data_IF_570203440554
#
_entry.id   IF_570203440554
#
_cell.length_a   1.000
_cell.length_b   1.000
_cell.length_c   1.000
_cell.angle_alpha   90.00
_cell.angle_beta   90.00
_cell.angle_gamma   90.00
#
_symmetry.space_group_name_H-M   'P 1'
#
loop_
_entity.id
_entity.type
_entity.pdbx_description
1 polymer ?
#
# COMPACT_ATOMS: atom_id res chain seq x y z
N UNK A 1 9.25 4.96 10.40
CA UNK A 1 8.98 4.27 11.17
C UNK A 1 9.17 5.18 12.43
N UNK A 2 10.11 5.72 12.45
CA UNK A 2 10.88 7.20 13.22
C UNK A 2 9.75 8.43 13.93
N UNK A 3 9.59 8.92 12.29
CA UNK A 3 8.50 9.84 12.37
C UNK A 3 7.21 9.54 12.75
N UNK A 4 6.54 8.42 12.57
CA UNK A 4 5.39 7.79 12.99
C UNK A 4 5.16 7.77 14.57
N UNK A 5 6.97 7.11 14.99
CA UNK A 5 6.64 7.04 16.86
C UNK A 5 6.50 7.80 17.14
N UNK A 6 7.49 9.37 16.84
CA UNK A 6 7.50 10.84 16.98
C UNK A 6 6.09 11.39 17.44
N UNK A 7 5.33 11.51 16.18
CA UNK A 7 4.07 11.90 16.04
C UNK A 7 3.01 11.54 16.89
N UNK A 8 3.02 9.96 17.07
CA UNK A 8 2.04 9.05 18.34
C UNK A 8 2.72 9.53 19.72
N UNK A 9 3.86 9.61 20.07
CA UNK A 9 4.07 10.52 21.71
C UNK A 9 3.02 11.88 21.11
N UNK A 10 3.38 12.73 20.23
CA UNK A 10 3.07 13.79 20.51
C UNK A 10 1.78 14.18 20.72
N UNK A 11 0.95 13.34 19.76
CA UNK A 11 -0.35 13.21 19.77
C UNK A 11 -1.02 12.27 21.13
N UNK A 12 -0.64 12.14 22.04
CA UNK A 12 -1.16 10.96 22.80
C UNK A 12 -1.97 11.74 23.44
N UNK A 13 -1.66 13.03 23.93
CA UNK A 13 -2.45 13.86 24.84
C UNK A 13 -4.03 13.69 24.25
N UNK A 14 -3.88 13.93 23.15
CA UNK A 14 -5.23 14.00 22.08
C UNK A 14 -5.79 13.06 21.94
N UNK A 15 -5.51 11.56 22.62
CA UNK A 15 -6.00 10.31 22.23
C UNK A 15 -7.23 9.88 23.62
N UNK A 16 -8.91 9.67 22.78
CA UNK A 16 -9.41 8.99 23.72
C UNK A 16 -9.78 7.72 23.21
N UNK A 17 -9.52 6.40 24.00
CA UNK A 17 -9.37 5.45 24.01
C UNK A 17 -10.75 4.80 24.11
N UNK A 18 -11.83 5.31 24.23
CA UNK A 18 -13.22 5.35 24.40
C UNK A 18 -13.90 5.33 23.14
N UNK A 19 -13.31 6.15 21.92
CA UNK A 19 -13.80 6.54 20.97
C UNK A 19 -13.27 4.79 20.17
N UNK A 20 -12.55 3.79 20.42
CA UNK A 20 -12.33 2.98 19.82
C UNK A 20 -13.64 1.62 20.36
N UNK A 21 -14.36 1.96 21.08
CA UNK A 21 -15.12 0.72 21.69
C UNK A 21 -16.66 1.27 21.75
N UNK A 22 -17.77 0.46 20.88
CA UNK A 22 -17.77 -1.14 20.89
C UNK A 22 -17.07 -1.40 19.91
N UNK A 23 -15.63 -2.63 19.54
CA UNK A 23 -14.86 -3.38 18.32
C UNK A 23 -15.80 -3.89 17.96
N UNK A 24 -16.43 -3.92 16.34
CA UNK A 24 -17.40 -4.71 15.96
C UNK A 24 -18.72 -4.48 16.64
N UNK A 25 -19.37 -3.88 17.14
CA UNK A 25 -20.62 -3.19 17.43
C UNK A 25 -21.70 -4.58 16.64
N UNK A 26 -21.83 -4.13 14.76
CA UNK A 26 -22.34 -4.84 14.19
C UNK A 26 -21.80 -6.20 13.92
N UNK A 27 -20.91 -6.74 14.54
CA UNK A 27 -20.63 -8.14 13.84
C UNK A 27 -19.44 -7.84 12.96
N UNK A 28 -19.81 -8.98 11.83
CA UNK A 28 -19.10 -9.06 10.47
C UNK A 28 -19.90 -8.68 9.89
N UNK A 29 -20.17 -7.79 9.61
CA UNK A 29 -20.95 -7.16 7.91
C UNK A 29 -20.40 -7.75 6.69
N UNK A 30 -21.56 -7.65 6.06
CA UNK A 30 -20.66 -7.90 4.31
C UNK A 30 -19.71 -6.26 3.71
N UNK A 31 -19.73 -4.94 5.02
CA UNK A 31 -19.11 -3.66 4.35
C UNK A 31 -17.95 -4.33 5.02
N UNK A 32 -17.71 -5.03 6.19
CA UNK A 32 -16.39 -5.12 6.79
C UNK A 32 -15.76 -6.37 6.00
N UNK A 33 -15.90 -7.51 5.33
CA UNK A 33 -15.53 -7.88 4.66
C UNK A 33 -15.16 -7.49 3.35
N UNK A 34 -15.90 -6.44 3.15
CA UNK A 34 -15.25 -5.66 1.33
C UNK A 34 -14.45 -4.73 1.93
N UNK A 35 -14.12 -4.75 3.26
CA UNK A 35 -13.04 -3.61 3.95
C UNK A 35 -11.87 -4.49 3.96
N UNK A 36 -11.95 -5.76 4.48
CA UNK A 36 -10.39 -6.46 4.57
C UNK A 36 -10.14 -6.89 3.05
N UNK A 37 -11.21 -7.02 1.84
CA UNK A 37 -10.83 -7.29 0.28
C UNK A 37 -9.83 -6.17 0.06
N UNK A 38 -10.30 -4.87 -0.16
CA UNK A 38 -9.74 -3.80 -0.25
C UNK A 38 -8.53 -3.30 0.53
N UNK A 39 -8.04 -3.65 1.86
CA UNK A 39 -7.07 -3.82 2.33
C UNK A 39 -5.96 -4.46 1.68
N UNK A 40 -5.89 -5.94 1.57
CA UNK A 40 -5.47 -6.69 0.63
C UNK A 40 -5.21 -6.16 -0.40
N UNK A 41 -5.65 -5.66 -1.18
CA UNK A 41 -5.37 -5.03 -2.79
C UNK A 41 -4.54 -3.85 -2.27
N UNK A 42 -4.54 -3.00 -1.12
CA UNK A 42 -3.71 -1.90 -1.20
C UNK A 42 -2.37 -2.66 -0.56
N UNK A 43 -2.08 -3.87 -0.17
CA UNK A 43 -0.72 -4.65 0.14
C UNK A 43 0.00 -5.29 -1.26
N UNK A 44 -1.49 -5.52 -1.89
CA UNK A 44 -0.59 -6.19 -3.40
C UNK A 44 0.54 -4.97 -4.66
N UNK A 45 0.36 -3.99 -3.95
CA UNK A 45 1.56 -3.20 -4.28
C UNK A 45 3.05 -3.84 -4.63
N UNK A 46 2.81 -4.70 -3.63
CA UNK A 46 4.28 -5.17 -3.38
C UNK A 46 5.11 -6.00 -4.38
N UNK A 47 4.36 -6.64 -5.57
CA UNK A 47 4.51 -7.03 -6.92
C UNK A 47 5.73 -5.99 -7.54
N UNK A 48 5.60 -4.47 -7.29
CA UNK A 48 6.44 -3.74 -7.82
C UNK A 48 7.93 -3.93 -7.35
N UNK A 49 8.15 -4.60 -6.62
CA UNK A 49 9.29 -5.58 -5.98
C UNK A 49 9.71 -6.54 -7.09
N UNK A 50 8.82 -7.24 -7.50
CA UNK A 50 9.34 -8.46 -8.55
C UNK A 50 10.28 -8.85 -9.25
N UNK A 51 10.21 -7.57 -10.82
CA UNK A 51 11.42 -6.87 -11.43
C UNK A 51 12.75 -7.23 -10.82
N UNK A 52 12.67 -6.40 -9.09
CA UNK A 52 14.32 -6.23 -8.38
C UNK A 52 14.62 -7.36 -7.72
N UNK A 53 14.03 -8.53 -7.74
CA UNK A 53 14.13 -9.73 -6.91
C UNK A 53 15.10 -10.30 -8.41
N UNK A 54 15.27 -10.04 -9.48
CA UNK A 54 16.20 -10.78 -10.36
C UNK A 54 17.62 -10.50 -10.45
N UNK A 55 17.79 -8.93 -9.44
CA UNK A 55 19.37 -8.53 -9.07
C UNK A 55 19.49 -8.56 -7.61
N UNK A 56 18.87 -9.43 -6.94
CA UNK A 56 18.81 -10.04 -5.35
C UNK A 56 20.27 -11.18 -5.44
N UNK A 57 21.37 -11.31 -4.66
CA UNK A 57 22.47 -11.40 -4.98
C UNK A 57 22.02 -13.73 -4.38
N UNK A 58 21.23 -12.79 -3.10
CA UNK A 58 21.54 -14.26 -1.71
C UNK A 58 19.92 -13.99 -1.74
N UNK A 59 19.18 -15.41 -2.62
CA UNK A 59 17.62 -15.31 -2.80
C UNK A 59 17.24 -16.44 -1.60
N UNK A 60 17.93 -17.28 -0.68
CA UNK A 60 17.48 -17.94 0.45
C UNK A 60 16.68 -17.20 1.46
N UNK A 61 17.16 -15.71 1.31
CA UNK A 61 16.59 -15.02 2.75
C UNK A 61 15.34 -14.27 2.04
N UNK A 62 15.10 -13.70 0.70
CA UNK A 62 14.36 -13.06 0.20
C UNK A 62 13.08 -13.10 0.93
N UNK A 63 12.47 -14.31 1.32
CA UNK A 63 10.98 -14.64 1.52
C UNK A 63 10.64 -13.79 3.04
N UNK A 64 12.07 -14.51 4.25
CA UNK A 64 11.88 -14.17 5.33
C UNK A 64 12.24 -12.53 5.00
N UNK A 65 12.83 -12.07 4.67
CA UNK A 65 13.20 -10.42 4.44
C UNK A 65 11.67 -9.78 3.95
N UNK A 66 11.05 -10.37 2.94
CA UNK A 66 9.60 -9.87 2.45
C UNK A 66 8.29 -10.07 3.91
N UNK A 67 8.42 -10.72 4.15
CA UNK A 67 7.58 -11.44 5.39
C UNK A 67 7.73 -10.40 6.53
N UNK A 68 9.04 -10.05 7.12
CA UNK A 68 9.25 -9.60 8.24
C UNK A 68 9.12 -7.77 7.68
N UNK A 69 9.06 -7.44 6.65
CA UNK A 69 8.54 -6.07 5.89
C UNK A 69 7.03 -5.73 6.20
N UNK A 70 6.60 -7.03 5.48
CA UNK A 70 5.12 -6.88 5.39
C UNK A 70 4.40 -6.36 6.42
N UNK A 71 5.17 -7.55 7.91
CA UNK A 71 4.36 -7.31 9.44
C UNK A 71 4.60 -5.86 9.87
N UNK A 72 5.34 -5.13 8.92
CA UNK A 72 6.11 -3.95 9.86
C UNK A 72 5.48 -2.80 9.20
N UNK A 73 4.79 -3.02 7.95
CA UNK A 73 3.59 -2.27 7.35
C UNK A 73 2.58 -2.50 7.92
N UNK A 74 1.98 -3.88 8.00
CA UNK A 74 0.76 -4.23 8.67
C UNK A 74 0.73 -3.41 10.22
N UNK A 75 1.56 -3.39 11.12
CA UNK A 75 1.52 -2.79 12.35
C UNK A 75 1.57 -1.33 12.30
N UNK A 76 2.06 -0.62 11.16
CA UNK A 76 2.20 0.36 11.02
C UNK A 76 1.00 1.64 10.63
N UNK A 77 0.26 0.68 9.82
CA UNK A 77 -1.00 0.62 9.53
C UNK A 77 -2.58 1.43 10.69
N UNK A 78 -2.34 -0.19 11.09
CA UNK A 78 -2.99 -0.58 12.47
C UNK A 78 -2.84 0.78 13.62
N UNK A 79 -1.55 0.91 13.75
CA UNK A 79 -1.40 1.50 14.96
C UNK A 79 -1.78 3.34 14.27
N UNK A 80 -1.56 3.64 12.83
CA UNK A 80 -2.44 5.23 12.39
C UNK A 80 -3.33 5.08 11.99
N UNK A 81 -4.10 4.00 12.12
CA UNK A 81 -5.56 4.11 12.24
C UNK A 81 -6.26 4.37 13.35
N UNK A 82 -5.19 3.40 13.93
CA UNK A 82 -5.78 3.33 15.74
C UNK A 82 -5.63 5.11 16.54
N UNK A 83 -4.37 5.42 15.49
CA UNK A 83 -4.23 6.94 16.50
C UNK A 83 -5.18 8.02 15.96
N UNK A 84 -6.05 7.89 14.84
CA UNK A 84 -6.76 8.80 13.78
C UNK A 84 -8.08 8.62 14.41
N UNK A 85 -8.85 7.42 15.00
CA UNK A 85 -9.83 7.09 15.68
C UNK A 85 -10.24 6.90 17.01
N UNK A 86 -8.63 7.30 17.40
CA UNK A 86 -8.59 7.56 18.97
C UNK A 86 -8.61 9.26 19.17
N UNK A 87 -8.20 9.99 18.08
CA UNK A 87 -7.99 11.77 18.12
C UNK A 87 -9.56 11.85 18.02
N UNK A 88 -9.69 11.98 16.89
CA UNK A 88 -10.93 12.18 16.21
C UNK A 88 -12.78 11.45 16.58
N UNK A 89 -12.94 9.87 16.63
CA UNK A 89 -13.44 9.72 16.48
C UNK A 89 -14.59 9.19 15.27
N UNK A 90 -15.10 8.00 15.24
CA UNK A 90 -15.60 8.08 13.44
C UNK A 90 -16.36 8.83 13.35
N UNK A 91 -17.30 9.43 13.29
CA UNK A 91 -17.92 10.11 12.91
C UNK A 91 -17.66 11.59 12.30
N UNK A 92 -16.25 12.07 12.87
CA UNK A 92 -15.70 13.10 12.63
C UNK A 92 -14.21 12.87 11.01
N UNK A 93 -14.06 11.20 11.55
CA UNK A 93 -12.83 10.93 10.93
C UNK A 93 -13.24 10.95 9.77
N UNK A 94 -14.89 10.24 9.47
CA UNK A 94 -15.32 10.28 7.81
C UNK A 94 -15.63 11.39 7.17
N UNK A 95 -15.72 12.77 7.95
CA UNK A 95 -15.90 13.96 7.68
C UNK A 95 -14.31 14.89 6.81
N UNK A 96 -12.95 14.45 7.34
CA UNK A 96 -12.25 14.85 6.81
C UNK A 96 -11.43 14.24 5.73
N UNK A 97 -11.22 14.64 4.84
CA UNK A 97 -10.32 14.25 3.57
C UNK A 97 -9.07 13.95 3.63
N UNK A 98 -8.36 14.33 4.85
CA UNK A 98 -6.46 14.09 4.80
C UNK A 98 -6.92 13.49 6.56
N UNK A 99 -7.12 13.18 7.30
CA UNK A 99 -7.53 13.33 8.72
C UNK A 99 -5.94 13.02 9.21
N UNK A 100 -4.84 12.35 9.12
CA UNK A 100 -3.89 12.65 9.54
C UNK A 100 -2.41 13.88 9.16
N UNK A 101 -3.21 14.74 8.03
CA UNK A 101 -2.31 16.16 8.58
C UNK A 101 -3.16 16.89 9.48
N UNK A 102 -4.59 16.62 10.00
CA UNK A 102 -5.26 17.28 10.37
C UNK A 102 -5.08 16.96 12.16
N UNK A 103 -4.46 15.89 12.25
CA UNK A 103 -3.94 15.14 13.61
C UNK A 103 -2.72 16.05 13.96
N UNK A 104 -1.68 16.25 12.86
CA UNK A 104 -0.42 16.73 13.08
C UNK A 104 -0.44 18.19 13.30
N UNK A 105 -1.49 19.07 12.70
CA UNK A 105 -2.06 20.46 13.69
C UNK A 105 -2.25 20.43 14.50
N UNK A 106 -2.49 19.91 15.23
CA UNK A 106 -3.16 19.32 16.59
C UNK A 106 -2.16 19.75 17.65
N UNK A 107 -0.69 19.49 17.04
CA UNK A 107 0.41 19.35 17.73
C UNK A 107 1.11 20.71 18.44
N UNK A 108 0.75 21.29 18.63
CA UNK A 108 1.14 22.56 19.82
C UNK A 108 1.87 22.08 20.76
N UNK A 109 3.35 22.37 21.07
CA UNK A 109 4.06 22.07 22.21
C UNK A 109 4.94 23.54 22.54
N UNK A 110 4.60 24.11 23.39
CA UNK A 110 5.82 25.53 24.27
C UNK A 110 5.33 26.46 23.11
N UNK A 111 4.12 26.62 22.21
CA UNK A 111 3.89 27.79 21.30
C UNK A 111 4.97 27.96 20.17
N UNK A 112 5.72 27.14 19.79
CA UNK A 112 7.11 27.35 18.89
C UNK A 112 6.75 26.30 17.77
N UNK A 113 6.86 24.66 18.39
CA UNK A 113 6.38 23.50 16.88
C UNK A 113 5.07 23.99 16.75
N UNK A 114 5.00 24.91 15.99
CA UNK A 114 3.90 25.29 15.10
C UNK A 114 4.26 24.46 13.77
N UNK A 115 3.09 23.77 12.61
CA UNK A 115 3.50 23.26 11.36
C UNK A 115 3.79 21.61 11.45
N UNK A 116 3.42 20.77 12.69
CA UNK A 116 3.53 19.25 12.43
C UNK A 116 3.13 19.10 10.92
N UNK A 117 2.27 19.80 10.19
CA UNK A 117 1.62 19.10 9.01
C UNK A 117 2.29 19.46 7.73
N UNK A 118 2.79 20.31 7.98
CA UNK A 118 4.36 20.49 6.73
C UNK A 118 5.07 19.64 6.87
N UNK A 119 5.87 19.04 8.03
CA UNK A 119 6.85 17.90 7.78
C UNK A 119 5.72 16.65 7.50
N UNK A 120 5.10 16.55 8.15
CA UNK A 120 4.50 15.49 7.48
C UNK A 120 3.61 15.76 5.75
N UNK A 121 3.75 16.52 5.24
CA UNK A 121 3.61 16.72 3.39
C UNK A 121 4.67 16.50 2.90
N UNK A 122 5.24 16.77 3.57
CA UNK A 122 7.30 16.84 3.12
C UNK A 122 7.51 15.55 2.92
N UNK A 123 7.05 14.06 4.01
CA UNK A 123 7.19 13.29 3.82
C UNK A 123 6.62 12.62 2.70
N UNK A 124 4.81 12.87 3.41
CA UNK A 124 3.87 11.98 1.90
C UNK A 124 4.79 12.21 0.95
N UNK A 125 5.21 13.86 0.06
CA UNK A 125 5.20 14.01 -1.04
C UNK A 125 6.80 13.02 -1.30
N UNK A 126 7.78 13.40 -0.55
CA UNK A 126 9.00 12.61 -0.69
C UNK A 126 8.75 11.39 -0.52
N UNK A 127 7.99 10.55 -0.21
CA UNK A 127 7.83 9.42 0.03
C UNK A 127 6.86 8.59 -1.27
N UNK A 128 5.83 9.56 -2.00
CA UNK A 128 5.15 9.26 -2.97
C UNK A 128 6.34 9.25 -4.58
N UNK A 129 7.44 10.34 -4.28
CA UNK A 129 8.50 10.48 -5.55
C UNK A 129 9.02 9.11 -5.16
N UNK A 130 9.70 8.64 -3.82
CA UNK A 130 10.44 7.02 -4.26
C UNK A 130 9.62 6.45 -4.91
N UNK A 131 8.49 6.25 -4.37
CA UNK A 131 7.24 4.99 -5.10
C UNK A 131 7.52 5.40 -6.44
N UNK A 132 7.37 6.62 -6.68
CA UNK A 132 7.35 6.75 -8.11
C UNK A 132 8.53 6.14 -8.73
N UNK A 133 9.75 6.48 -8.44
CA UNK A 133 11.22 5.96 -9.27
C UNK A 133 11.33 4.71 -8.84
N UNK A 134 10.89 4.01 -8.27
CA UNK A 134 10.94 2.86 -8.00
C UNK A 134 10.39 1.97 -8.69
N UNK A 135 8.92 2.30 -8.76
CA UNK A 135 7.66 1.81 -10.24
C UNK A 135 8.14 2.08 -11.66
N UNK A 136 8.77 2.82 -11.84
CA UNK A 136 9.22 3.48 -13.23
C UNK A 136 10.23 2.63 -13.35
N UNK A 137 11.06 2.49 -12.49
CA UNK A 137 12.68 1.38 -12.70
C UNK A 137 11.90 0.19 -12.82
N UNK A 138 11.21 -0.21 -12.30
CA UNK A 138 10.38 -1.56 -12.08
C UNK A 138 10.01 -1.72 -13.79
N UNK A 139 9.09 -0.82 -13.92
CA UNK A 139 8.83 -0.73 -15.86
C UNK A 139 10.25 -1.29 -16.36
N UNK A 140 10.80 0.18 -16.19
CA UNK A 140 12.12 -0.26 -17.26
C UNK A 140 13.02 -1.51 -17.43
N UNK A 141 12.94 -2.25 -16.59
CA UNK A 141 13.72 -3.54 -16.43
C UNK A 141 12.75 -4.15 -16.65
N UNK A 142 11.52 -4.41 -16.52
CA UNK A 142 10.04 -5.01 -17.59
C UNK A 142 10.60 -5.09 -19.21
N UNK A 143 10.29 -3.62 -19.88
CA UNK A 143 10.61 -3.14 -20.94
C UNK A 143 11.80 -3.63 -21.29
N UNK A 144 12.95 -3.57 -21.09
CA UNK A 144 14.44 -3.98 -21.33
C UNK A 144 14.45 -5.71 -22.18
N UNK A 145 13.67 -6.28 -20.74
CA UNK A 145 13.86 -7.48 -20.88
C UNK A 145 12.53 -8.06 -22.20
N UNK A 146 11.31 -7.41 -22.32
CA UNK A 146 10.24 -7.43 -23.60
C UNK A 146 11.18 -6.98 -25.23
N UNK A 147 12.49 -6.54 -25.19
CA UNK A 147 13.18 -5.55 -26.27
C UNK A 147 12.19 -4.56 -26.49
N UNK A 148 11.60 -3.70 -25.44
CA UNK A 148 10.53 -2.63 -26.40
C UNK A 148 11.03 -1.06 -25.65
N UNK A 149 12.69 -1.37 -25.49
CA UNK A 149 13.35 -0.38 -24.73
C UNK A 149 13.79 0.63 -25.99
N UNK A 150 13.35 1.85 -25.71
CA UNK A 150 13.68 2.89 -26.64
C UNK A 150 14.14 4.27 -25.36
N UNK A 151 15.33 5.27 -26.04
CA UNK A 151 15.43 6.05 -25.06
C UNK A 151 14.62 7.54 -24.60
N UNK A 152 13.07 7.38 -25.75
CA UNK A 152 12.02 8.00 -25.25
C UNK A 152 11.08 7.68 -24.25
N UNK A 153 10.95 6.13 -24.15
CA UNK A 153 10.34 5.50 -23.31
C UNK A 153 10.00 6.01 -21.93
N UNK A 154 11.11 6.86 -20.86
CA UNK A 154 10.95 7.35 -20.07
C UNK A 154 10.28 8.43 -19.89
N UNK A 155 10.66 9.15 -20.88
CA UNK A 155 10.01 10.25 -21.01
C UNK A 155 8.41 10.14 -21.65
N UNK A 156 7.50 9.50 -22.62
CA UNK A 156 6.48 8.79 -22.56
C UNK A 156 5.78 8.55 -21.86
N UNK A 157 6.31 7.32 -21.00
CA UNK A 157 5.94 6.91 -18.95
C UNK A 157 5.42 7.89 -18.26
N UNK A 158 6.32 8.66 -18.58
CA UNK A 158 6.51 10.12 -17.09
C UNK A 158 5.52 10.90 -17.69
N UNK A 159 5.57 11.51 -19.41
CA UNK A 159 4.05 12.61 -19.87
C UNK A 159 3.07 11.80 -19.32
N UNK A 160 2.50 10.66 -19.74
CA UNK A 160 1.83 9.90 -19.86
C UNK A 160 0.91 9.89 -18.14
N UNK A 161 1.99 9.53 -16.92
CA UNK A 161 1.47 9.34 -15.86
C UNK A 161 0.85 10.66 -15.08
N UNK A 162 1.99 11.62 -15.69
CA UNK A 162 1.17 13.74 -15.37
C UNK A 162 -0.13 13.32 -15.75
N UNK A 163 -0.10 13.66 -17.17
CA UNK A 163 -1.51 14.04 -17.74
C UNK A 163 -2.71 13.12 -16.98
N UNK A 164 -2.43 11.86 -16.64
CA UNK A 164 -3.42 10.90 -16.38
C UNK A 164 -3.55 11.55 -14.99
N UNK A 165 -2.70 11.95 -13.93
CA UNK A 165 -2.58 11.99 -12.40
C UNK A 165 -3.39 13.26 -12.55
N UNK A 166 -2.94 14.75 -13.20
CA UNK A 166 -3.50 15.80 -13.53
C UNK A 166 -5.05 15.51 -13.56
N UNK A 167 -5.27 15.16 -14.42
CA UNK A 167 -7.04 14.84 -14.90
C UNK A 167 -7.66 14.36 -13.27
N UNK A 168 -7.05 13.29 -12.91
CA UNK A 168 -7.20 12.46 -11.67
C UNK A 168 -7.50 13.49 -10.86
N UNK A 169 -6.80 13.96 -10.28
CA UNK A 169 -6.03 14.56 -9.41
C UNK A 169 -7.10 16.19 -9.19
N UNK A 170 -7.56 16.57 -10.60
CA UNK A 170 -8.41 18.04 -10.46
C UNK A 170 -9.44 18.04 -9.60
N UNK A 171 -10.36 16.72 -9.55
CA UNK A 171 -11.23 16.90 -8.04
C UNK A 171 -10.83 15.91 -6.69
N UNK A 172 -11.15 15.95 -5.99
CA UNK A 172 -10.92 15.13 -4.46
C UNK A 172 -11.56 14.10 -4.99
N UNK A 173 -13.29 14.36 -5.18
CA UNK A 173 -14.21 13.50 -5.30
C UNK A 173 -13.91 12.07 -6.36
N UNK A 174 -13.69 12.77 -7.60
CA UNK A 174 -13.16 11.79 -8.09
C UNK A 174 -11.76 10.88 -8.44
N UNK A 175 -10.74 11.53 -7.31
CA UNK A 175 -9.24 10.96 -7.03
C UNK A 175 -9.95 9.91 -6.31
N UNK A 176 -10.95 9.56 -4.95
CA UNK A 176 -11.38 8.86 -3.88
C UNK A 176 -12.30 7.74 -4.91
N UNK A 177 -12.60 8.32 -6.01
CA UNK A 177 -13.71 6.95 -6.39
C UNK A 177 -12.90 6.49 -7.23
N UNK A 178 -11.68 6.81 -7.77
CA UNK A 178 -10.19 6.04 -8.64
C UNK A 178 -9.68 5.29 -7.29
N UNK A 179 -9.42 5.83 -6.61
CA UNK A 179 -8.69 4.88 -5.20
C UNK A 179 -9.26 3.71 -5.00
N UNK A 180 -10.59 4.06 -4.71
CA UNK A 180 -11.77 3.15 -4.35
C UNK A 180 -11.23 1.82 -5.64
N UNK A 181 -11.41 2.33 -6.61
CA UNK A 181 -11.79 1.38 -7.69
C UNK A 181 -10.36 0.57 -7.78
N UNK A 182 -9.43 1.39 -7.80
CA UNK A 182 -7.83 0.97 -8.13
C UNK A 182 -7.66 -0.28 -7.05
N UNK A 183 -8.38 0.03 -5.73
CA UNK A 183 -8.05 -1.02 -4.53
C UNK A 183 -8.62 -2.47 -4.90
N UNK A 184 -9.60 -2.46 -5.05
CA UNK A 184 -10.56 -3.48 -6.39
C UNK A 184 -9.44 -4.48 -7.19
N UNK A 185 -9.32 -2.93 -8.19
CA UNK A 185 -8.42 -3.60 -9.68
C UNK A 185 -6.84 -4.47 -9.47
N UNK A 186 -6.10 -3.86 -7.84
CA UNK A 186 -5.67 -4.03 -7.11
C UNK A 186 -5.69 -5.94 -6.95
N UNK A 187 -6.82 -6.05 -5.80
CA UNK A 187 -6.77 -7.31 -5.56
C UNK A 187 -6.37 -8.50 -7.45
N UNK A 188 -7.58 -7.94 -7.46
CA UNK A 188 -7.54 -9.09 -8.81
C UNK A 188 -6.11 -9.03 -9.85
N UNK A 189 -5.89 -8.25 -10.25
CA UNK A 189 -4.27 -8.49 -10.83
C UNK A 189 -3.09 -8.52 -9.77
N UNK A 190 -3.05 -8.40 -8.86
CA UNK A 190 -2.08 -8.90 -7.44
C UNK A 190 -2.05 -10.02 -6.68
N UNK A 191 -3.45 -10.29 -6.32
CA UNK A 191 -3.30 -11.63 -5.90
C UNK A 191 -4.59 -12.34 -6.56
N UNK A 192 -5.76 -12.17 -7.19
CA UNK A 192 -6.39 -13.32 -7.88
C UNK A 192 -5.73 -14.12 -8.91
N UNK A 193 -5.00 -13.21 -9.89
CA UNK A 193 -4.72 -14.05 -10.86
C UNK A 193 -3.32 -14.49 -10.93
N UNK A 194 -2.49 -13.66 -9.99
CA UNK A 194 -0.99 -15.01 -9.19
C UNK A 194 -1.64 -16.30 -8.82
N UNK A 195 -2.47 -16.32 -7.44
CA UNK A 195 -2.69 -17.40 -7.01
C UNK A 195 -3.44 -18.15 -7.70
N UNK A 196 -4.26 -18.20 -9.09
CA UNK A 196 -5.31 -18.96 -9.94
C UNK A 196 -3.92 -19.86 -10.40
N UNK A 197 -2.82 -18.75 -11.04
CA UNK A 197 -1.90 -19.00 -12.33
C UNK A 197 -1.26 -20.24 -11.07
N UNK A 198 -0.40 -19.87 -9.92
CA UNK A 198 0.04 -20.71 -8.90
C UNK A 198 -0.06 -21.73 -8.45
N UNK A 199 -1.79 -21.79 -8.11
CA UNK A 199 -2.57 -23.14 -8.34
C UNK A 199 -2.80 -23.85 -9.21
N UNK A 200 -3.00 -23.44 -10.53
CA UNK A 200 -2.75 -24.43 -11.91
C UNK A 200 -1.84 -24.85 -12.29
N UNK A 201 -0.48 -24.01 -11.98
CA UNK A 201 0.54 -24.67 -12.07
C UNK A 201 1.32 -26.06 -11.20
N UNK A 202 0.66 -25.23 -9.81
CA UNK A 202 0.62 -26.50 -8.91
C UNK A 202 0.78 -27.90 -8.94
N UNK A 203 -1.03 -27.92 -9.60
CA UNK A 203 -1.74 -29.17 -10.17
C UNK A 203 -0.94 -29.83 -11.30
N UNK A 204 -0.74 -28.96 -11.83
CA UNK A 204 -0.35 -29.81 -13.18
C UNK A 204 1.35 -30.04 -12.79
N UNK A 205 2.23 -29.80 -12.09
CA UNK A 205 3.41 -30.34 -12.27
C UNK A 205 3.17 -31.00 -11.42
N UNK A 206 2.54 -31.69 -10.09
CA UNK A 206 2.52 -32.88 -9.16
C UNK A 206 1.62 -33.91 -10.28
N UNK A 207 0.54 -33.44 -11.33
CA UNK A 207 0.22 -34.66 -12.06
C UNK A 207 1.37 -34.78 -12.87
N UNK A 208 2.54 -34.20 -13.84
CA UNK A 208 3.53 -34.76 -14.50
C UNK A 208 4.58 -35.42 -13.17
N UNK A 209 4.67 -35.28 -12.38
CA UNK A 209 5.67 -35.51 -11.65
C UNK A 209 4.37 -37.27 -11.37
N UNK A 210 3.41 -37.13 -10.49
CA UNK A 210 2.85 -38.83 -10.68
C UNK A 210 3.27 -39.65 -12.24
N UNK A 211 2.38 -39.09 -13.16
CA UNK A 211 2.84 -39.98 -14.36
C UNK A 211 4.55 -40.54 -14.58
N UNK A 212 5.32 -39.66 -14.41
CA UNK A 212 6.84 -40.00 -14.51
C UNK A 212 7.36 -41.02 -13.94
N UNK A 213 6.42 -41.14 -12.50
CA UNK A 213 7.06 -42.55 -12.13
C UNK A 213 6.07 -43.61 -12.13
N UNK A 214 5.14 -43.39 -12.97
CA UNK A 214 4.12 -44.35 -13.00
C UNK A 214 4.39 -45.48 -14.64
N UNK A 215 5.37 -44.73 -15.56
CA UNK A 215 5.82 -44.91 -16.63
C UNK A 215 6.86 -46.14 -17.04
N UNK A 216 7.64 -46.39 -15.55
CA UNK A 216 8.86 -47.44 -15.44
C UNK A 216 8.19 -48.73 -15.08
N UNK A 217 7.55 -49.16 -15.42
CA UNK A 217 7.15 -50.49 -14.88
C UNK A 217 6.67 -50.98 -16.18
#
# INVERSE_FOLDING_TARGET
MVAGINLAILTSKYKKLSYLLPIMADGITPSFILSIIKALGCYGGIGVCIPFLSKVISKSKITKHCIIAILIVIQMEIVANIGLLSTFGIARVLSLNYPKLIQTQLVSYFSFLEGGEFFVMLQMVGGWFIKYMLTLNAILILLKQLSFFNKYTIYIITLFVFAISYFVSAKVLFLYKFLNVFAYFSVVCFILIPTIIFSIFYIKTRKAKKNKYTGII
#
